data_IF_718858429649
#
_entry.id   IF_718858429649
#
_cell.length_a   1.000
_cell.length_b   1.000
_cell.length_c   1.000
_cell.angle_alpha   90.00
_cell.angle_beta   90.00
_cell.angle_gamma   90.00
#
_symmetry.space_group_name_H-M   'P 1'
#
loop_
_entity.id
_entity.type
_entity.pdbx_description
1 polymer ?
#
# COMPACT_ATOMS: atom_id res chain seq x y z
N UNK A 1 -58.25 -27.58 -48.47
CA UNK A 1 -58.33 -26.09 -48.44
C UNK A 1 -57.76 -26.21 -46.98
N UNK A 2 -56.29 -26.26 -46.90
CA UNK A 2 -55.68 -26.46 -45.89
C UNK A 2 -55.10 -24.63 -45.08
N UNK A 3 -55.15 -24.81 -44.15
CA UNK A 3 -55.16 -22.97 -43.93
C UNK A 3 -53.51 -22.82 -42.95
N UNK A 4 -52.60 -22.14 -44.09
CA UNK A 4 -51.66 -22.25 -43.28
C UNK A 4 -51.59 -20.82 -41.74
N UNK A 5 -50.68 -21.73 -41.05
CA UNK A 5 -51.14 -20.77 -39.66
C UNK A 5 -49.59 -20.21 -39.86
N UNK A 6 -49.66 -19.20 -39.48
CA UNK A 6 -48.13 -18.04 -39.32
C UNK A 6 -47.36 -18.42 -38.10
N UNK A 7 -46.77 -18.68 -38.75
CA UNK A 7 -45.24 -19.32 -37.86
C UNK A 7 -44.41 -17.76 -36.92
N UNK A 8 -45.41 -16.60 -36.91
CA UNK A 8 -44.64 -15.51 -36.88
C UNK A 8 -44.04 -14.86 -35.92
N UNK A 9 -45.03 -14.71 -34.69
CA UNK A 9 -44.79 -14.01 -33.75
C UNK A 9 -43.99 -14.67 -32.15
N UNK A 10 -44.15 -15.85 -32.27
CA UNK A 10 -43.27 -16.08 -30.88
C UNK A 10 -41.39 -16.54 -31.65
N UNK A 11 -41.50 -16.44 -32.80
CA UNK A 11 -39.75 -15.93 -33.30
C UNK A 11 -39.60 -14.73 -33.00
N UNK A 12 -39.93 -14.72 -33.08
CA UNK A 12 -39.95 -12.35 -33.33
C UNK A 12 -39.60 -11.55 -31.96
N UNK A 13 -40.34 -12.63 -30.71
CA UNK A 13 -39.96 -12.07 -29.77
C UNK A 13 -39.00 -12.87 -29.07
N UNK A 14 -38.35 -14.01 -29.21
CA UNK A 14 -36.95 -14.68 -29.06
C UNK A 14 -35.88 -14.21 -29.30
N UNK A 15 -36.03 -13.51 -30.42
CA UNK A 15 -34.57 -13.04 -31.49
C UNK A 15 -35.13 -11.83 -30.59
N UNK A 16 -35.67 -11.22 -29.76
CA UNK A 16 -36.06 -9.34 -29.66
C UNK A 16 -35.54 -9.71 -28.33
N UNK A 17 -35.33 -11.03 -27.43
CA UNK A 17 -34.75 -11.26 -26.12
C UNK A 17 -32.93 -11.76 -26.32
N UNK A 18 -32.81 -12.83 -26.81
CA UNK A 18 -31.85 -13.10 -27.58
C UNK A 18 -30.94 -11.59 -27.66
N UNK A 19 -31.35 -10.49 -28.78
CA UNK A 19 -31.18 -9.41 -29.11
C UNK A 19 -30.41 -8.79 -27.56
N UNK A 20 -31.70 -8.45 -26.77
CA UNK A 20 -31.39 -7.74 -25.41
C UNK A 20 -30.50 -8.51 -24.69
N UNK A 21 -30.60 -10.20 -24.09
CA UNK A 21 -29.18 -10.40 -23.75
C UNK A 21 -27.82 -10.19 -24.14
N UNK A 22 -27.50 -9.89 -25.88
CA UNK A 22 -26.44 -10.36 -26.43
C UNK A 22 -25.64 -8.94 -26.82
N UNK A 23 -26.74 -7.41 -26.20
CA UNK A 23 -26.32 -5.78 -26.54
C UNK A 23 -25.48 -5.97 -25.27
N UNK A 24 -25.57 -6.26 -24.26
CA UNK A 24 -24.37 -5.52 -22.99
C UNK A 24 -23.40 -6.56 -23.40
N UNK A 25 -23.01 -8.15 -24.28
CA UNK A 25 -21.88 -8.38 -24.48
C UNK A 25 -21.30 -7.49 -25.65
N UNK A 26 -22.04 -6.93 -26.50
CA UNK A 26 -21.46 -6.36 -28.15
C UNK A 26 -20.73 -4.70 -26.74
N UNK A 27 -20.85 -4.84 -25.73
CA UNK A 27 -20.46 -3.26 -25.07
C UNK A 27 -19.23 -3.51 -24.39
N UNK A 28 -18.63 -4.77 -24.53
CA UNK A 28 -17.06 -4.70 -24.71
C UNK A 28 -16.75 -3.53 -24.94
N UNK A 29 -16.28 -2.73 -23.89
CA UNK A 29 -16.11 -1.05 -24.12
C UNK A 29 -14.77 -1.21 -25.07
N UNK A 30 -14.56 -0.73 -26.37
CA UNK A 30 -13.32 -0.01 -26.62
C UNK A 30 -12.67 0.75 -25.74
N UNK A 31 -11.43 0.29 -24.99
CA UNK A 31 -10.14 0.55 -24.60
C UNK A 31 -9.70 0.01 -22.98
N UNK A 32 -10.46 -0.98 -22.46
CA UNK A 32 -10.27 -1.33 -20.96
C UNK A 32 -9.17 -2.04 -21.21
N UNK A 33 -7.97 -1.80 -21.23
CA UNK A 33 -6.83 -2.89 -20.94
C UNK A 33 -6.92 -4.38 -20.30
N UNK A 34 -6.11 -5.51 -20.93
CA UNK A 34 -6.74 -7.02 -20.98
C UNK A 34 -6.40 -7.12 -19.51
N UNK A 35 -5.80 -6.19 -18.75
CA UNK A 35 -5.24 -6.60 -17.23
C UNK A 35 -6.28 -5.82 -15.96
N UNK A 36 -7.01 -4.86 -16.72
CA UNK A 36 -7.75 -4.24 -15.86
C UNK A 36 -9.96 -4.41 -15.57
N UNK A 37 -10.10 -3.91 -14.68
CA UNK A 37 -11.34 -3.78 -14.75
C UNK A 37 -12.12 -2.51 -14.83
N UNK A 38 -12.69 -1.97 -15.94
CA UNK A 38 -13.31 -1.05 -16.07
C UNK A 38 -14.90 -1.13 -16.36
N UNK A 39 -15.25 -0.55 -14.86
CA UNK A 39 -16.36 -0.68 -14.79
C UNK A 39 -17.48 0.23 -15.64
N UNK A 40 -19.01 0.12 -15.70
CA UNK A 40 -19.66 0.95 -16.64
C UNK A 40 -19.96 2.08 -16.92
N UNK A 41 -19.21 2.70 -15.86
CA UNK A 41 -18.91 4.40 -15.80
C UNK A 41 -17.37 4.36 -16.33
N UNK A 42 -17.22 5.27 -17.22
CA UNK A 42 -16.45 5.46 -18.25
C UNK A 42 -15.39 6.49 -16.93
N UNK A 43 -15.66 6.58 -15.69
CA UNK A 43 -14.95 7.11 -14.96
C UNK A 43 -13.87 6.69 -14.13
N UNK A 44 -13.71 5.05 -14.24
CA UNK A 44 -13.39 4.21 -13.43
C UNK A 44 -12.85 3.28 -13.99
N UNK A 45 -11.37 3.24 -14.23
CA UNK A 45 -10.65 1.66 -14.64
C UNK A 45 -9.90 1.00 -12.99
N UNK A 46 -9.90 0.10 -12.94
CA UNK A 46 -9.00 -0.32 -12.12
C UNK A 46 -8.52 -1.55 -12.49
N UNK A 47 -7.19 -1.83 -12.07
CA UNK A 47 -6.10 -2.30 -12.44
C UNK A 47 -6.12 -3.57 -10.87
N UNK A 48 -6.48 -4.80 -10.65
CA UNK A 48 -6.38 -5.26 -9.55
C UNK A 48 -5.63 -6.42 -9.79
N UNK A 49 -4.83 -7.30 -8.59
CA UNK A 49 -4.57 -8.35 -8.62
C UNK A 49 -3.62 -9.32 -10.04
N UNK A 50 -3.03 -8.08 -10.56
CA UNK A 50 -2.02 -8.12 -11.82
C UNK A 50 -0.55 -7.92 -11.58
N UNK A 51 -0.23 -8.77 -11.92
CA UNK A 51 1.40 -8.88 -12.47
C UNK A 51 1.96 -7.75 -13.28
N UNK A 52 1.61 -6.37 -12.95
CA UNK A 52 1.55 -5.48 -14.03
C UNK A 52 3.34 -5.03 -13.46
N UNK A 53 4.29 -5.19 -14.85
CA UNK A 53 5.75 -4.52 -14.51
C UNK A 53 5.81 -3.32 -15.23
N UNK A 54 4.58 -2.53 -15.84
CA UNK A 54 4.58 -1.34 -16.34
C UNK A 54 3.27 -0.68 -16.09
N UNK A 55 3.18 0.48 -15.97
CA UNK A 55 1.33 0.84 -16.15
C UNK A 55 0.99 1.07 -17.56
N UNK A 56 -0.48 0.64 -17.43
CA UNK A 56 -0.80 0.38 -19.07
C UNK A 56 -1.02 1.58 -19.61
N UNK A 57 -0.83 1.02 -20.98
CA UNK A 57 -0.90 2.37 -21.95
C UNK A 57 -2.19 3.09 -22.58
N UNK A 58 -2.93 1.92 -22.62
CA UNK A 58 -4.44 1.64 -23.29
C UNK A 58 -5.21 2.14 -22.48
N UNK A 59 -5.06 3.46 -21.86
CA UNK A 59 -6.31 4.16 -20.84
C UNK A 59 -7.19 4.34 -22.15
N UNK A 60 -8.54 4.70 -21.56
CA UNK A 60 -9.55 5.53 -22.02
C UNK A 60 -8.78 7.15 -21.64
N UNK A 61 -9.73 7.94 -22.22
CA UNK A 61 -9.42 9.28 -22.40
C UNK A 61 -9.77 10.24 -21.12
N UNK A 62 -11.04 9.60 -21.36
CA UNK A 62 -12.27 10.50 -20.36
C UNK A 62 -12.08 9.45 -18.80
N UNK A 63 -10.91 8.85 -18.49
CA UNK A 63 -10.69 8.48 -17.67
C UNK A 63 -10.53 9.48 -16.44
N UNK A 64 -11.06 8.86 -15.22
CA UNK A 64 -11.11 10.41 -14.00
C UNK A 64 -10.38 9.60 -12.70
N UNK A 65 -10.18 7.94 -12.26
CA UNK A 65 -10.09 7.32 -11.61
C UNK A 65 -9.05 6.22 -11.51
N UNK A 66 -8.39 6.29 -11.46
CA UNK A 66 -7.41 4.85 -11.81
C UNK A 66 -6.65 4.34 -10.49
N UNK A 67 -7.26 2.93 -10.16
CA UNK A 67 -7.08 2.21 -9.19
C UNK A 67 -5.48 0.95 -9.65
N UNK A 68 -4.72 0.47 -9.26
CA UNK A 68 -3.67 -0.53 -9.79
C UNK A 68 -3.17 -0.94 -8.78
N UNK A 69 -3.69 -1.82 -8.24
CA UNK A 69 -3.60 -2.57 -6.94
C UNK A 69 -2.72 -4.17 -7.07
N UNK A 70 -1.74 -4.24 -6.07
CA UNK A 70 -1.07 -5.54 -6.46
C UNK A 70 -0.32 -5.93 -7.50
N UNK A 71 0.23 -4.74 -8.09
CA UNK A 71 0.75 -5.20 -9.34
C UNK A 71 2.46 -5.11 -9.05
N UNK A 72 3.57 -4.74 -9.57
CA UNK A 72 4.64 -5.04 -9.48
C UNK A 72 5.77 -3.88 -10.16
N UNK A 73 5.22 -2.54 -9.73
CA UNK A 73 5.64 -1.56 -11.02
C UNK A 73 6.71 -1.12 -9.94
N UNK A 74 8.13 -1.95 -10.48
CA UNK A 74 8.96 -1.51 -9.53
C UNK A 74 9.88 -0.38 -9.54
N UNK A 75 9.63 0.81 -10.92
CA UNK A 75 10.23 1.78 -11.14
C UNK A 75 9.13 2.34 -12.33
N UNK A 76 8.78 3.63 -11.43
CA UNK A 76 8.23 4.36 -12.06
C UNK A 76 9.43 5.53 -12.85
N UNK A 77 9.27 5.25 -14.25
CA UNK A 77 10.18 5.98 -15.29
C UNK A 77 9.35 7.32 -15.40
N UNK A 78 10.43 7.90 -16.30
CA UNK A 78 9.81 9.29 -16.60
C UNK A 78 8.11 9.01 -17.22
N UNK A 79 7.36 10.16 -17.29
CA UNK A 79 5.99 10.02 -17.96
C UNK A 79 5.36 8.57 -17.93
N UNK A 80 5.58 7.80 -16.74
CA UNK A 80 5.08 6.58 -16.99
C UNK A 80 3.60 6.20 -17.22
N UNK A 81 3.09 7.28 -16.94
CA UNK A 81 1.34 7.21 -17.64
C UNK A 81 1.06 8.68 -18.62
N UNK A 82 2.26 8.54 -19.51
CA UNK A 82 1.69 9.66 -20.45
C UNK A 82 0.97 8.26 -22.18
N UNK A 83 1.22 7.00 -21.59
CA UNK A 83 0.29 6.73 -22.97
C UNK A 83 0.90 6.45 -24.05
N UNK A 84 0.68 5.70 -25.13
CA UNK A 84 1.02 5.68 -26.22
C UNK A 84 0.52 6.26 -27.35
N UNK A 85 0.39 7.25 -27.09
CA UNK A 85 -0.24 8.52 -28.99
C UNK A 85 -1.32 8.39 -28.56
N UNK A 86 -2.31 8.80 -27.32
CA UNK A 86 -3.65 8.97 -27.27
C UNK A 86 -3.23 10.75 -26.90
N UNK A 87 -2.42 11.26 -26.49
CA UNK A 87 -1.49 12.22 -25.60
C UNK A 87 -2.27 12.25 -23.98
N UNK A 88 -1.94 13.52 -23.49
CA UNK A 88 -2.05 13.29 -21.72
C UNK A 88 -3.81 12.50 -21.42
N UNK A 89 -3.46 12.25 -20.60
CA UNK A 89 -4.58 11.44 -19.68
C UNK A 89 -5.27 12.54 -18.64
N UNK A 90 -5.53 13.87 -19.64
CA UNK A 90 -6.37 15.05 -18.75
C UNK A 90 -6.85 15.03 -17.97
N UNK A 91 -8.10 14.23 -17.80
CA UNK A 91 -9.16 13.67 -17.07
C UNK A 91 -8.72 13.51 -15.94
N UNK A 92 -8.03 12.95 -15.64
CA UNK A 92 -7.24 11.77 -14.27
C UNK A 92 -7.37 12.63 -13.29
N UNK A 93 -7.81 12.58 -12.34
CA UNK A 93 -7.80 13.44 -11.23
C UNK A 93 -7.43 12.62 -9.61
N UNK A 94 -7.80 11.26 -9.77
CA UNK A 94 -7.25 10.46 -8.81
C UNK A 94 -6.56 8.84 -9.44
N UNK A 95 -4.97 8.69 -8.81
CA UNK A 95 -4.17 8.22 -9.26
C UNK A 95 -3.87 7.04 -7.99
N UNK A 96 -4.18 5.86 -7.62
CA UNK A 96 -4.14 4.99 -6.65
C UNK A 96 -3.40 3.99 -6.77
N UNK A 97 -2.04 4.04 -6.53
CA UNK A 97 -0.96 2.78 -6.64
C UNK A 97 -0.30 2.09 -5.23
N UNK A 98 -1.46 1.88 -4.64
CA UNK A 98 -1.38 1.03 -2.88
C UNK A 98 -0.67 -0.63 -3.81
N UNK A 99 -0.03 -0.74 -2.51
CA UNK A 99 0.94 -2.09 -2.99
C UNK A 99 1.74 -2.55 -4.28
N UNK A 100 1.96 -1.87 -5.15
CA UNK A 100 2.18 -2.21 -6.72
C UNK A 100 3.96 -2.44 -6.51
N UNK A 101 4.55 -2.83 -5.26
CA UNK A 101 6.02 -2.91 -5.14
C UNK A 101 7.05 -1.82 -5.49
N UNK A 102 6.15 -0.52 -5.56
CA UNK A 102 7.12 0.19 -5.96
C UNK A 102 8.32 1.01 -5.59
N UNK A 103 9.61 0.74 -6.05
CA UNK A 103 10.58 0.87 -5.02
C UNK A 103 11.57 2.21 -5.49
N UNK A 104 11.23 2.44 -6.78
CA UNK A 104 11.70 4.09 -7.01
C UNK A 104 10.90 4.89 -8.34
N UNK A 105 10.80 6.04 -7.85
CA UNK A 105 10.28 7.20 -8.58
C UNK A 105 11.14 7.97 -9.51
N UNK A 106 11.40 7.86 -11.08
CA UNK A 106 12.31 8.74 -10.81
C UNK A 106 11.93 10.45 -11.57
N UNK A 107 12.48 11.23 -12.23
CA UNK A 107 12.13 13.03 -12.03
C UNK A 107 10.75 12.80 -13.46
N UNK A 108 10.02 13.58 -12.88
CA UNK A 108 8.80 13.49 -13.92
C UNK A 108 7.77 12.49 -13.50
N UNK A 109 7.82 11.36 -13.49
CA UNK A 109 7.01 9.92 -13.37
C UNK A 109 5.88 10.20 -14.03
N UNK A 110 4.96 11.28 -13.42
CA UNK A 110 3.84 11.49 -13.07
C UNK A 110 3.76 12.55 -14.13
N UNK A 111 4.40 12.63 -15.26
CA UNK A 111 4.69 14.01 -16.35
C UNK A 111 3.33 13.41 -17.81
N UNK A 112 2.40 14.10 -17.76
CA UNK A 112 1.33 14.09 -18.67
C UNK A 112 -0.19 14.15 -17.83
N UNK A 113 0.07 14.01 -16.77
CA UNK A 113 -1.10 14.22 -15.24
C UNK A 113 -1.86 15.65 -15.13
N UNK A 114 -2.00 16.50 -15.92
CA UNK A 114 -1.83 18.12 -15.37
C UNK A 114 -3.30 17.85 -14.93
N UNK A 115 -4.64 16.79 -15.20
CA UNK A 115 -5.36 17.24 -13.95
C UNK A 115 -5.40 16.52 -12.28
N UNK A 116 -4.27 16.01 -12.46
CA UNK A 116 -4.01 14.73 -11.23
C UNK A 116 -4.15 15.75 -9.84
N UNK A 117 -5.55 15.47 -8.90
CA UNK A 117 -5.56 15.95 -7.83
C UNK A 117 -4.94 15.06 -6.64
N UNK A 118 -5.03 14.09 -6.60
CA UNK A 118 -5.15 12.85 -5.68
C UNK A 118 -4.02 11.87 -6.11
N UNK A 119 -3.27 11.24 -5.37
CA UNK A 119 -1.97 10.33 -6.13
C UNK A 119 -2.07 9.39 -4.09
N UNK A 120 -1.94 8.16 -4.56
CA UNK A 120 -1.81 7.07 -3.33
C UNK A 120 -0.54 6.14 -3.48
N UNK A 121 0.20 5.98 -2.95
CA UNK A 121 1.38 5.63 -3.07
C UNK A 121 1.70 4.67 -1.70
N UNK A 122 0.86 4.90 -0.94
CA UNK A 122 0.65 3.89 0.56
C UNK A 122 1.13 2.34 -0.15
N UNK A 123 2.28 2.16 1.26
CA UNK A 123 2.34 0.64 1.23
C UNK A 123 3.16 0.05 -0.15
N UNK A 124 4.29 1.04 -0.77
CA UNK A 124 5.42 0.71 -1.25
C UNK A 124 6.88 0.66 -0.69
N UNK A 125 7.35 -0.45 -0.99
CA UNK A 125 8.89 -0.17 -0.12
C UNK A 125 9.86 0.75 -1.35
N UNK A 126 9.10 1.89 -1.23
CA UNK A 126 10.15 2.71 -1.35
C UNK A 126 11.42 2.95 -1.38
N UNK A 127 12.89 3.36 -1.71
CA UNK A 127 14.29 2.86 -1.76
C UNK A 127 14.45 4.10 -2.54
N UNK A 128 13.85 5.06 -3.41
CA UNK A 128 14.42 6.15 -4.42
C UNK A 128 13.34 7.06 -4.87
N UNK A 129 13.60 8.41 -4.69
CA UNK A 129 12.40 9.73 -4.77
C UNK A 129 13.22 10.43 -5.33
N UNK A 130 13.27 10.97 -6.80
CA UNK A 130 13.62 11.55 -7.28
C UNK A 130 12.82 12.88 -6.73
N UNK A 131 13.68 14.03 -6.46
CA UNK A 131 13.52 15.43 -6.22
C UNK A 131 12.35 16.15 -7.05
N UNK A 132 12.28 15.61 -8.35
CA UNK A 132 11.57 16.37 -9.34
C UNK A 132 10.16 15.09 -9.66
N UNK A 133 9.94 14.25 -8.70
CA UNK A 133 9.68 12.83 -9.40
C UNK A 133 7.64 13.58 -9.34
N UNK A 134 7.47 15.11 -8.78
CA UNK A 134 5.89 14.98 -9.01
C UNK A 134 5.98 16.68 -9.82
N UNK A 135 6.74 16.85 -10.30
CA UNK A 135 6.73 17.75 -11.74
C UNK A 135 5.75 17.83 -12.48
N UNK A 136 5.14 18.38 -13.11
CA UNK A 136 4.29 18.30 -13.99
C UNK A 136 2.43 17.47 -13.16
N UNK A 137 2.55 17.30 -12.29
CA UNK A 137 1.32 17.79 -11.44
C UNK A 137 0.85 19.21 -11.16
N UNK A 138 0.60 20.27 -11.58
CA UNK A 138 0.04 21.25 -10.90
C UNK A 138 -0.84 21.12 -9.78
N UNK A 139 -2.12 20.21 -10.25
CA UNK A 139 -3.31 20.18 -9.95
C UNK A 139 -3.08 19.67 -8.38
N UNK A 140 -2.37 18.86 -8.02
CA UNK A 140 -1.92 17.71 -6.63
C UNK A 140 -1.95 18.61 -5.46
N UNK A 141 -2.92 17.90 -4.69
CA UNK A 141 -3.64 18.32 -3.64
C UNK A 141 -3.42 17.30 -2.41
N UNK A 142 -3.95 15.76 -2.25
CA UNK A 142 -3.78 14.98 -1.66
C UNK A 142 -2.35 14.36 -2.09
N UNK A 143 -1.53 13.85 -1.09
CA UNK A 143 -0.50 12.92 -1.63
C UNK A 143 -0.38 11.73 -0.15
N UNK A 144 -0.46 10.64 -0.84
CA UNK A 144 -0.42 9.64 0.44
C UNK A 144 0.83 8.69 0.20
N UNK A 145 1.75 8.81 1.36
CA UNK A 145 2.53 8.01 1.20
C UNK A 145 3.05 7.00 2.73
N UNK A 146 1.86 6.77 3.18
CA UNK A 146 1.60 5.66 4.42
C UNK A 146 2.25 4.22 4.05
N UNK A 147 3.02 4.29 5.28
CA UNK A 147 4.10 2.82 5.09
C UNK A 147 4.78 2.94 3.79
N UNK A 148 5.32 3.78 3.04
CA UNK A 148 6.30 4.12 2.12
C UNK A 148 7.85 4.31 2.18
N UNK A 149 8.30 5.11 3.08
CA UNK A 149 9.13 5.38 3.20
C UNK A 149 9.92 5.12 4.84
N UNK A 150 9.66 4.01 4.69
CA UNK A 150 10.58 3.18 5.35
C UNK A 150 11.99 3.03 5.35
N UNK A 151 12.19 2.86 3.66
CA UNK A 151 13.51 2.14 3.51
C UNK A 151 14.16 3.85 2.78
N UNK A 152 13.59 4.87 2.76
CA UNK A 152 13.86 6.02 2.19
C UNK A 152 14.48 7.11 2.94
N UNK A 153 15.35 7.81 2.76
CA UNK A 153 16.07 8.98 3.48
C UNK A 153 15.21 10.31 3.40
N UNK A 154 15.58 11.18 4.72
CA UNK A 154 14.87 12.20 5.01
C UNK A 154 15.21 13.59 3.25
N UNK A 155 16.10 13.20 3.04
CA UNK A 155 16.50 14.10 1.91
C UNK A 155 15.65 14.20 0.63
N UNK A 156 15.63 12.93 0.23
CA UNK A 156 14.66 12.15 -1.07
C UNK A 156 13.52 13.33 -0.59
N UNK A 157 12.91 12.59 0.55
CA UNK A 157 11.43 13.29 0.72
C UNK A 157 11.45 14.44 0.77
N UNK A 158 12.25 15.16 1.52
CA UNK A 158 12.31 16.70 1.14
C UNK A 158 12.49 17.83 0.09
N UNK A 159 13.61 16.87 -0.88
CA UNK A 159 13.40 17.09 -2.31
C UNK A 159 12.27 17.10 -3.41
N UNK A 160 11.31 16.12 -2.89
CA UNK A 160 10.66 16.01 -3.82
C UNK A 160 8.93 16.88 -3.46
N UNK A 161 9.03 16.79 -1.74
CA UNK A 161 7.73 17.68 -1.75
C UNK A 161 8.05 18.94 -1.92
N UNK A 162 9.20 20.15 -2.05
CA UNK A 162 9.58 21.44 -2.49
C UNK A 162 8.67 21.43 -3.66
N UNK A 163 8.29 22.99 -3.48
CA UNK A 163 7.65 23.50 -4.82
C UNK A 163 6.15 22.96 -5.42
N UNK A 164 5.66 21.63 -3.89
CA UNK A 164 3.83 21.62 -4.40
C UNK A 164 3.01 22.04 -3.41
N UNK A 165 1.96 22.25 -4.13
CA UNK A 165 0.56 23.02 -3.64
C UNK A 165 -0.06 21.90 -2.93
N UNK A 166 0.49 21.45 -1.82
CA UNK A 166 -0.39 20.34 -1.07
C UNK A 166 -1.16 20.67 -0.15
N UNK A 167 -2.46 20.41 -0.01
CA UNK A 167 -3.25 20.37 1.39
C UNK A 167 -3.21 19.69 1.85
N UNK A 168 -3.29 17.75 2.00
CA UNK A 168 -3.21 16.82 2.42
C UNK A 168 -2.10 15.96 2.64
N UNK A 169 -1.25 15.73 3.44
CA UNK A 169 -0.22 14.88 3.32
C UNK A 169 -0.19 13.66 4.15
N UNK A 170 -0.27 13.01 3.90
CA UNK A 170 -0.41 11.31 4.68
C UNK A 170 1.07 10.92 5.25
N UNK A 171 1.58 10.83 5.60
CA UNK A 171 3.24 9.83 6.20
C UNK A 171 2.91 9.07 7.63
N UNK A 172 1.52 8.37 7.62
CA UNK A 172 1.04 7.51 8.75
C UNK A 172 1.97 6.05 8.30
N UNK A 173 2.30 5.54 9.60
CA UNK A 173 3.61 4.35 9.73
C UNK A 173 4.87 4.26 8.98
N UNK A 174 5.75 5.40 8.94
CA UNK A 174 7.00 5.45 8.54
C UNK A 174 7.98 5.78 9.18
N UNK A 175 7.89 5.45 10.46
CA UNK A 175 8.78 4.93 11.34
C UNK A 175 9.51 6.91 11.42
N UNK A 176 8.92 7.60 11.23
CA UNK A 176 9.90 9.47 11.38
C UNK A 176 9.34 9.48 13.11
N UNK A 177 10.86 10.08 13.82
CA UNK A 177 11.22 10.69 14.51
C UNK A 177 10.84 11.70 15.21
N UNK A 178 10.47 12.65 13.82
CA UNK A 178 10.68 14.16 14.03
C UNK A 178 9.94 14.32 12.42
N UNK A 179 9.60 15.74 12.82
CA UNK A 179 8.73 16.66 11.66
C UNK A 179 9.50 16.55 10.38
N UNK A 180 9.16 16.10 8.95
CA UNK A 180 9.83 16.42 8.24
C UNK A 180 10.43 17.54 7.86
N UNK A 181 11.57 17.85 8.29
CA UNK A 181 11.99 19.17 8.24
C UNK A 181 11.60 20.49 7.56
N UNK A 182 12.63 20.77 6.95
CA UNK A 182 12.12 22.20 6.06
C UNK A 182 11.16 21.88 4.78
N UNK A 183 10.43 20.42 4.83
CA UNK A 183 10.18 20.41 3.09
C UNK A 183 8.53 20.25 3.02
N UNK A 184 7.67 20.97 4.52
CA UNK A 184 6.73 20.89 4.49
C UNK A 184 6.01 21.76 3.14
N UNK A 185 4.99 21.44 2.73
CA UNK A 185 4.67 22.38 1.24
C UNK A 185 4.07 23.37 1.71
N UNK A 186 4.17 24.94 2.21
CA UNK A 186 3.42 26.42 1.71
C UNK A 186 2.18 25.85 1.56
N UNK A 187 0.76 26.00 2.75
CA UNK A 187 -0.50 26.32 2.63
C UNK A 187 -1.14 24.63 2.93
N UNK A 188 -0.16 23.79 3.42
CA UNK A 188 -0.94 22.48 4.14
C UNK A 188 -1.70 22.77 5.12
N UNK A 189 -2.50 21.93 4.98
CA UNK A 189 -3.95 22.19 5.48
C UNK A 189 -4.31 20.93 7.15
N UNK A 190 -3.69 19.72 6.31
CA UNK A 190 -3.87 18.36 6.73
C UNK A 190 -2.06 17.62 6.94
N UNK A 191 -1.94 16.77 7.92
CA UNK A 191 -0.41 16.29 8.09
C UNK A 191 -0.88 15.29 9.11
N UNK A 192 -0.93 13.98 8.49
CA UNK A 192 -1.01 12.62 9.19
C UNK A 192 0.18 12.11 9.39
N UNK A 193 0.76 11.97 10.37
CA UNK A 193 2.09 11.24 11.10
C UNK A 193 1.84 10.27 12.18
N UNK A 194 0.23 9.20 12.44
CA UNK A 194 -0.07 8.13 12.78
C UNK A 194 1.04 7.39 13.06
N UNK A 195 1.57 6.63 13.98
CA UNK A 195 1.64 5.26 13.66
C UNK A 195 3.15 5.66 13.28
N UNK A 196 3.75 6.85 13.82
CA UNK A 196 5.16 6.73 13.71
C UNK A 196 6.41 6.72 14.58
N UNK A 197 7.36 6.81 15.24
CA UNK A 197 8.33 6.98 16.00
C UNK A 197 8.45 8.24 16.92
N UNK A 198 7.21 9.27 16.74
CA UNK A 198 7.72 10.24 17.31
C UNK A 198 7.45 10.55 18.81
N UNK A 199 8.43 10.99 19.79
CA UNK A 199 8.55 11.17 21.29
C UNK A 199 7.90 12.59 21.53
N UNK A 200 7.69 13.38 20.49
CA UNK A 200 7.66 14.47 21.07
C UNK A 200 7.57 15.78 19.63
N UNK A 201 7.29 16.53 19.96
CA UNK A 201 7.77 17.92 18.96
C UNK A 201 8.61 19.01 19.90
N UNK A 202 9.72 19.12 19.45
CA UNK A 202 10.32 20.36 19.65
C UNK A 202 10.05 21.81 19.68
N UNK A 203 10.06 22.93 20.69
CA UNK A 203 10.10 24.01 20.32
C UNK A 203 10.43 24.55 19.20
N UNK A 204 11.61 24.21 18.71
CA UNK A 204 11.52 24.59 17.01
C UNK A 204 11.07 24.15 15.88
N UNK A 205 10.41 22.84 15.89
CA UNK A 205 8.95 22.66 15.13
C UNK A 205 7.68 23.10 15.63
N UNK A 206 7.71 24.18 17.02
CA UNK A 206 6.29 23.60 16.87
C UNK A 206 6.10 25.62 16.58
N UNK A 207 7.41 26.12 16.85
CA UNK A 207 7.28 27.60 16.11
C UNK A 207 7.54 27.64 14.76
N UNK A 208 8.20 26.49 13.87
CA UNK A 208 7.73 26.36 12.61
C UNK A 208 6.44 26.23 12.00
N UNK A 209 5.67 25.37 12.95
CA UNK A 209 4.50 25.05 12.27
C UNK A 209 3.17 26.46 12.83
N UNK A 210 3.77 26.91 13.66
CA UNK A 210 3.21 28.56 13.87
C UNK A 210 3.51 29.62 13.33
N UNK A 211 4.19 29.62 11.93
CA UNK A 211 4.83 30.29 10.99
C UNK A 211 3.13 30.46 9.94
N UNK A 212 3.41 31.32 9.18
CA UNK A 212 2.30 32.04 8.76
C UNK A 212 1.83 30.71 7.56
N UNK A 213 2.85 30.52 6.59
CA UNK A 213 2.37 29.60 5.60
C UNK A 213 1.55 28.18 6.12
N UNK A 214 1.94 27.91 7.58
CA UNK A 214 1.02 26.89 8.21
C UNK A 214 0.44 26.88 9.53
N UNK A 215 -0.18 28.15 9.46
CA UNK A 215 -0.89 28.60 10.56
C UNK A 215 -1.99 28.08 10.79
N UNK A 216 -2.71 27.46 9.71
CA UNK A 216 -3.74 26.81 9.66
C UNK A 216 -3.59 25.13 9.21
N UNK A 217 -2.42 24.41 9.94
CA UNK A 217 -2.15 22.95 9.76
C UNK A 217 -2.91 22.57 11.06
N UNK A 218 -3.61 21.20 10.23
CA UNK A 218 -3.89 20.21 11.40
C UNK A 218 -3.06 18.81 11.59
N UNK A 219 -2.40 18.21 12.56
CA UNK A 219 -1.98 17.45 12.80
C UNK A 219 -2.49 15.95 13.11
N UNK A 220 -2.43 14.72 12.69
CA UNK A 220 -2.88 13.84 13.31
C UNK A 220 -1.54 13.15 14.01
N UNK A 221 -1.25 12.68 15.39
CA UNK A 221 -0.50 12.47 15.62
C UNK A 221 -0.37 11.17 17.08
N UNK A 222 -1.63 10.68 16.36
CA UNK A 222 -1.97 9.36 17.69
C UNK A 222 -1.53 8.20 16.86
N UNK A 223 -1.18 7.02 17.73
CA UNK A 223 0.30 6.03 17.82
C UNK A 223 1.54 6.36 17.48
N UNK A 224 1.77 7.42 18.11
CA UNK A 224 3.41 7.55 18.29
C UNK A 224 3.76 7.09 20.05
N UNK A 225 4.89 6.65 20.09
CA UNK A 225 5.46 6.93 21.40
C UNK A 225 6.10 7.53 22.31
N UNK A 226 4.79 8.90 22.37
CA UNK A 226 5.02 9.83 23.08
C UNK A 226 5.93 9.93 24.49
N UNK A 227 6.83 10.89 25.18
CA UNK A 227 7.50 11.03 26.35
C UNK A 227 7.04 12.11 26.87
N UNK A 228 5.95 11.52 28.32
CA UNK A 228 5.49 12.68 28.79
C UNK A 228 6.53 12.83 30.07
N UNK A 229 7.56 13.48 29.78
CA UNK A 229 8.43 13.95 30.70
C UNK A 229 8.62 15.48 30.32
N UNK A 230 9.43 16.17 30.79
CA UNK A 230 9.84 17.70 30.52
C UNK A 230 9.45 18.22 29.07
N UNK A 231 10.44 17.24 28.31
CA UNK A 231 10.05 17.85 26.90
C UNK A 231 8.78 17.61 25.70
N UNK A 232 7.99 17.15 27.25
CA UNK A 232 6.48 17.06 26.19
C UNK A 232 5.94 18.47 26.26
N UNK A 233 6.53 19.32 27.50
CA UNK A 233 5.73 20.31 28.14
C UNK A 233 5.51 21.44 27.21
N UNK A 234 6.26 21.55 25.83
CA UNK A 234 6.00 22.86 24.29
C UNK A 234 4.77 21.95 24.00
N UNK A 235 4.96 21.13 23.43
CA UNK A 235 3.67 20.55 22.84
C UNK A 235 2.35 20.58 23.44
N UNK A 236 2.43 20.17 25.16
CA UNK A 236 1.41 19.80 25.85
C UNK A 236 0.70 21.36 25.87
N UNK A 237 1.85 22.47 26.02
CA UNK A 237 0.84 24.01 26.28
C UNK A 237 0.66 24.30 24.77
N UNK A 238 1.20 23.59 23.99
CA UNK A 238 1.14 24.54 22.32
C UNK A 238 -0.52 23.65 22.52
N UNK A 239 -0.78 22.51 22.54
CA UNK A 239 -1.72 21.95 22.64
C UNK A 239 -3.27 22.89 23.13
N UNK A 240 -2.93 22.86 24.13
CA UNK A 240 -4.17 23.96 25.22
C UNK A 240 -4.32 25.56 24.50
N UNK A 241 -3.31 25.60 24.31
CA UNK A 241 -3.60 26.84 23.54
C UNK A 241 -4.36 26.84 22.11
N UNK A 242 -4.05 25.94 21.39
CA UNK A 242 -4.34 25.75 20.00
C UNK A 242 -4.85 24.36 19.67
N UNK A 243 -6.20 24.25 20.27
CA UNK A 243 -6.46 22.57 20.54
C UNK A 243 -7.25 22.20 19.20
N UNK A 244 -7.77 22.95 18.58
CA UNK A 244 -7.58 22.62 17.29
C UNK A 244 -6.86 21.70 15.90
N UNK A 245 -5.60 22.49 16.63
CA UNK A 245 -4.02 21.85 15.57
C UNK A 245 -3.77 20.61 15.72
N UNK A 246 -4.30 19.69 16.94
CA UNK A 246 -3.93 18.29 16.40
C UNK A 246 -5.32 17.81 16.89
N UNK A 247 -5.69 17.60 15.81
CA UNK A 247 -7.78 16.58 14.89
C UNK A 247 -7.62 15.57 15.72
N UNK A 248 -6.47 14.72 16.32
CA UNK A 248 -6.96 13.58 17.46
C UNK A 248 -6.34 13.51 18.54
N UNK A 249 -5.83 14.95 19.51
CA UNK A 249 -5.78 15.38 20.31
C UNK A 249 -6.13 14.24 22.03
N UNK A 250 -7.27 13.78 21.63
CA UNK A 250 -8.04 12.95 22.57
C UNK A 250 -7.67 11.44 22.63
N UNK A 251 -7.07 11.30 21.57
CA UNK A 251 -6.05 9.55 21.60
C UNK A 251 -5.04 9.98 21.72
N UNK A 252 -4.54 10.47 22.24
CA UNK A 252 -2.69 10.80 22.39
C UNK A 252 -2.50 10.09 23.83
N UNK A 253 -1.29 9.24 23.53
CA UNK A 253 -0.96 8.84 25.43
C UNK A 253 0.17 8.65 25.52
N UNK A 254 0.56 8.44 27.18
CA UNK A 254 2.00 8.66 26.93
C UNK A 254 2.28 7.12 26.83
N UNK A 255 3.60 7.22 26.05
CA UNK A 255 4.28 5.46 26.23
C UNK A 255 5.35 5.77 26.90
N UNK A 256 5.67 6.49 27.38
CA UNK A 256 7.28 6.93 28.61
C UNK A 256 6.53 8.09 29.59
N UNK A 257 7.34 7.76 31.08
CA UNK A 257 7.65 7.30 31.74
C UNK A 257 6.95 5.91 32.22
N UNK A 258 7.01 5.02 32.45
CA UNK A 258 6.36 4.07 32.97
C UNK A 258 5.04 4.30 33.97
N UNK A 259 5.52 5.38 35.13
CA UNK A 259 4.27 5.29 35.43
C UNK A 259 3.39 6.08 34.99
N UNK A 260 3.64 7.30 34.07
CA UNK A 260 2.44 7.84 32.72
C UNK A 260 2.00 6.46 31.85
N UNK A 261 2.60 5.82 31.71
CA UNK A 261 2.31 5.10 29.90
C UNK A 261 0.86 4.93 30.51
N UNK A 262 0.19 5.12 29.10
CA UNK A 262 -1.27 4.85 28.91
C UNK A 262 -1.98 5.83 29.19
N UNK A 263 -1.37 7.01 30.24
CA UNK A 263 -2.21 8.06 30.71
C UNK A 263 -2.57 8.89 29.07
N UNK A 264 -3.60 9.50 29.16
CA UNK A 264 -4.17 10.35 27.85
C UNK A 264 -3.22 12.24 28.12
N UNK A 265 -2.65 12.41 27.09
CA UNK A 265 -1.35 13.06 27.33
C UNK A 265 -2.55 14.42 27.58
N UNK A 266 -3.72 14.84 27.46
CA UNK A 266 -4.43 16.30 27.79
C UNK A 266 -4.81 16.40 29.30
N UNK A 267 -4.42 15.17 29.91
CA UNK A 267 -5.26 14.93 30.86
C UNK A 267 -3.85 15.00 32.49
N UNK A 268 -2.25 15.08 31.73
CA UNK A 268 -1.32 15.44 32.49
C UNK A 268 -1.17 16.63 32.88
N UNK A 269 -0.79 16.94 34.00
CA UNK A 269 -0.73 18.16 34.79
C UNK A 269 0.74 18.69 34.70
N UNK A 270 1.47 19.82 34.69
CA UNK A 270 2.71 20.26 34.39
C UNK A 270 3.73 19.61 35.44
N UNK A 271 3.25 19.55 36.59
CA UNK A 271 3.83 18.52 37.95
C UNK A 271 4.40 17.42 37.65
N UNK A 272 3.68 16.84 36.94
CA UNK A 272 4.11 15.51 36.63
C UNK A 272 5.02 15.20 35.69
N UNK A 273 5.31 16.35 34.88
CA UNK A 273 6.28 15.85 33.67
C UNK A 273 7.91 16.09 34.28
N UNK A 274 7.81 15.77 35.53
CA UNK A 274 9.36 16.13 36.47
C UNK A 274 9.99 17.10 35.99
N UNK A 275 9.60 18.52 35.62
CA UNK A 275 10.22 19.67 35.42
C UNK A 275 11.16 20.22 36.39
N UNK A 276 11.28 19.78 37.54
CA UNK A 276 11.98 20.01 38.32
C UNK A 276 13.63 20.77 38.37
N UNK A 277 13.89 22.00 38.92
CA UNK A 277 15.30 22.95 38.90
C UNK A 277 16.35 22.05 39.04
N UNK A 278 17.42 21.09 38.56
CA UNK A 278 17.91 20.99 38.97
C UNK A 278 18.20 19.02 38.22
N UNK A 279 17.66 18.55 37.83
CA UNK A 279 18.32 17.49 37.39
C UNK A 279 18.49 17.22 35.76
N UNK A 280 19.35 17.67 35.68
CA UNK A 280 20.64 16.90 34.44
C UNK A 280 19.67 15.34 34.19
N UNK A 281 20.00 15.71 32.70
CA UNK A 281 19.57 14.20 32.10
C UNK A 281 20.52 12.99 32.84
N UNK A 282 20.39 12.36 34.07
CA UNK A 282 20.67 10.98 34.14
C UNK A 282 20.57 10.20 32.80
N UNK A 283 21.58 9.81 32.08
CA UNK A 283 22.02 8.79 31.30
C UNK A 283 21.28 7.23 32.05
N UNK A 284 20.37 6.95 32.04
CA UNK A 284 20.06 6.08 32.47
C UNK A 284 20.00 5.33 31.27
N UNK A 285 21.04 4.63 31.55
CA UNK A 285 21.90 3.00 30.90
C UNK A 285 21.35 2.19 30.58
N UNK A 286 21.87 1.95 29.41
CA UNK A 286 21.26 0.85 28.33
C UNK A 286 21.91 -0.51 29.10
N UNK A 287 21.78 -0.75 30.01
CA UNK A 287 22.00 -2.36 31.11
C UNK A 287 20.77 -3.26 31.36
N UNK A 288 19.26 -2.68 31.42
CA UNK A 288 18.55 -3.20 32.40
C UNK A 288 18.00 -4.26 30.82
N UNK A 289 17.78 -3.45 29.91
CA UNK A 289 16.93 -4.01 28.47
C UNK A 289 17.61 -5.22 28.26
N UNK A 290 19.32 -5.60 28.47
CA UNK A 290 20.19 -7.04 27.94
C UNK A 290 19.32 -7.96 28.70
N UNK A 291 19.05 -7.76 30.00
CA UNK A 291 18.88 -9.12 30.86
C UNK A 291 17.46 -9.82 30.32
N UNK A 292 16.08 -8.58 29.95
CA UNK A 292 14.60 -9.27 29.68
C UNK A 292 14.37 -9.70 28.60
N UNK A 293 15.43 -9.24 27.66
CA UNK A 293 15.81 -10.05 25.95
C UNK A 293 16.27 -11.42 26.16
N UNK A 294 17.15 -11.18 26.72
CA UNK A 294 17.88 -12.34 27.20
C UNK A 294 17.05 -13.43 27.43
N UNK A 295 16.22 -13.38 28.51
CA UNK A 295 15.41 -14.65 29.22
C UNK A 295 14.19 -14.70 28.32
N UNK A 296 13.64 -13.83 27.47
CA UNK A 296 12.41 -14.22 26.23
C UNK A 296 12.47 -15.15 25.08
N UNK A 297 14.26 -15.44 24.75
CA UNK A 297 14.90 -15.70 24.12
C UNK A 297 14.99 -17.24 24.36
N UNK A 298 15.78 -17.40 25.72
CA UNK A 298 15.81 -18.98 26.34
C UNK A 298 14.26 -19.36 26.71
N UNK A 299 13.30 -18.86 27.08
CA UNK A 299 12.04 -19.37 27.06
C UNK A 299 11.23 -19.63 25.61
N UNK A 300 11.72 -18.84 25.12
CA UNK A 300 11.20 -19.49 23.33
C UNK A 300 12.12 -20.62 22.97
N UNK A 301 13.27 -20.49 23.11
CA UNK A 301 13.78 -21.53 23.02
C UNK A 301 13.45 -22.82 23.72
N UNK A 302 13.08 -22.54 24.74
CA UNK A 302 12.58 -23.86 25.45
C UNK A 302 11.57 -24.50 25.27
N UNK A 303 10.47 -23.47 25.09
CA UNK A 303 9.08 -23.64 23.78
C UNK A 303 9.17 -24.69 22.95
N UNK A 304 10.11 -24.47 22.08
CA UNK A 304 10.29 -24.83 21.02
C UNK A 304 10.97 -26.06 21.33
N UNK A 305 11.60 -26.34 21.60
CA UNK A 305 12.44 -27.59 21.91
C UNK A 305 11.06 -28.41 22.34
N UNK A 306 10.58 -27.72 23.47
CA UNK A 306 9.18 -29.32 23.92
C UNK A 306 8.19 -29.81 22.56
N UNK A 307 8.02 -28.60 21.75
CA UNK A 307 7.08 -28.92 20.81
C UNK A 307 7.94 -29.81 19.87
N UNK A 308 9.51 -29.61 19.46
CA UNK A 308 9.67 -30.55 18.94
C UNK A 308 9.87 -31.62 19.60
N UNK A 309 9.81 -31.83 20.93
CA UNK A 309 10.05 -33.54 21.46
C UNK A 309 8.86 -33.74 21.35
N UNK A 310 8.03 -33.50 21.42
CA UNK A 310 6.42 -33.48 21.22
C UNK A 310 5.88 -34.25 19.70
N UNK A 311 6.25 -33.23 18.74
CA UNK A 311 6.18 -33.33 17.73
C UNK A 311 7.18 -34.60 17.01
N UNK A 312 8.54 -34.68 17.47
CA UNK A 312 9.12 -36.17 17.30
C UNK A 312 8.56 -37.83 18.24
N UNK A 313 7.39 -37.14 18.99
CA UNK A 313 6.89 -38.47 19.79
C UNK A 313 5.67 -38.95 19.12
N UNK A 314 4.83 -37.82 18.30
CA UNK A 314 4.03 -37.60 17.50
C UNK A 314 4.07 -38.66 16.66
N UNK A 315 5.42 -38.57 15.92
CA UNK A 315 5.50 -39.18 14.57
C UNK A 315 6.20 -40.59 15.01
N UNK A 316 7.03 -40.61 15.99
CA UNK A 316 7.15 -42.08 16.69
C UNK A 316 5.98 -42.96 16.97
N UNK A 317 5.05 -42.59 17.34
CA UNK A 317 3.73 -43.15 18.09
C UNK A 317 2.54 -43.62 16.65
N UNK A 318 2.65 -42.65 15.78
CA UNK A 318 2.28 -42.72 14.18
C UNK A 318 3.13 -43.28 13.45
N UNK A 319 4.37 -43.71 13.31
CA UNK A 319 5.37 -44.54 12.85
C UNK A 319 4.33 -45.16 11.19
N UNK A 320 3.53 -45.83 11.76
CA UNK A 320 2.81 -46.93 10.87
C UNK A 320 1.97 -46.38 9.87
N UNK A 321 1.47 -45.06 10.31
CA UNK A 321 0.51 -44.00 9.48
C UNK A 321 0.90 -43.31 8.38
N UNK A 322 2.48 -42.95 9.25
CA UNK A 322 3.13 -42.18 8.05
C UNK A 322 4.01 -42.86 7.04
N UNK A 323 3.99 -44.25 7.59
CA UNK A 323 5.33 -45.10 6.39
C UNK A 323 3.91 -45.31 5.41
N UNK A 324 2.85 -45.59 5.44
CA UNK A 324 1.69 -45.99 4.62
C UNK A 324 1.05 -44.63 3.69
N UNK A 325 1.08 -43.79 4.23
CA UNK A 325 0.99 -41.77 3.76
C UNK A 325 2.07 -41.82 2.67
N UNK A 326 3.50 -42.02 3.24
CA UNK A 326 4.37 -41.88 2.46
C UNK A 326 4.67 -43.03 1.32
N UNK A 327 4.19 -44.39 1.57
CA UNK A 327 4.26 -45.36 0.61
C UNK A 327 3.09 -44.75 -0.78
N UNK A 328 2.00 -44.44 -0.61
CA UNK A 328 0.66 -43.88 -1.16
C UNK A 328 1.10 -42.44 -1.78
N UNK A 329 2.05 -41.76 -1.13
CA UNK A 329 2.47 -40.34 -1.74
C UNK A 329 3.51 -40.55 -3.42
N UNK A 330 4.23 -42.07 -2.66
CA UNK A 330 5.54 -42.26 -3.64
C UNK A 330 4.98 -43.31 -4.47
N UNK A 331 3.70 -44.07 -4.31
CA UNK A 331 2.54 -44.88 -5.80
C UNK A 331 2.09 -43.82 -6.77
N UNK A 332 1.96 -43.14 -5.86
CA UNK A 332 1.22 -41.43 -6.68
C UNK A 332 1.67 -40.81 -7.61
N UNK A 333 2.97 -40.64 -7.00
CA UNK A 333 4.48 -39.71 -7.65
C UNK A 333 4.90 -40.76 -9.18
N UNK A 334 4.92 -42.00 -9.16
CA UNK A 334 4.92 -42.95 -9.99
C UNK A 334 4.07 -43.12 -11.25
N UNK A 335 2.96 -43.00 -10.43
CA UNK A 335 1.81 -43.27 -11.54
C UNK A 335 2.16 -41.87 -12.17
N UNK A 336 1.85 -40.70 -11.81
CA UNK A 336 2.15 -39.42 -12.66
C UNK A 336 3.25 -39.75 -13.33
N UNK A 337 4.83 -40.02 -12.91
CA UNK A 337 6.01 -39.83 -13.70
C UNK A 337 5.79 -41.20 -15.30
N UNK A 338 4.90 -42.44 -15.05
CA UNK A 338 4.80 -43.38 -16.00
C UNK A 338 3.75 -42.96 -16.83
N UNK A 339 2.70 -42.18 -16.43
CA UNK A 339 1.59 -41.10 -17.49
C UNK A 339 2.79 -40.26 -18.16
N UNK A 340 3.54 -39.36 -18.04
CA UNK A 340 4.39 -38.60 -18.70
C UNK A 340 5.14 -39.25 -19.56
N UNK A 341 5.62 -40.80 -19.44
CA UNK A 341 6.73 -41.36 -20.32
C UNK A 341 5.92 -42.06 -20.86
N UNK A 342 4.26 -42.55 -20.84
CA UNK A 342 3.44 -42.63 -21.83
C UNK A 342 3.19 -41.66 -23.21
N UNK A 343 2.68 -40.43 -22.69
CA UNK A 343 2.34 -39.66 -23.65
C UNK A 343 3.64 -39.11 -24.44
N UNK A 344 5.47 -39.50 -24.12
CA UNK A 344 5.94 -39.06 -24.79
C UNK A 344 6.66 -40.26 -26.02
N UNK A 345 6.29 -41.46 -25.21
CA UNK A 345 5.84 -42.47 -26.37
C UNK A 345 5.06 -42.18 -28.00
N UNK A 346 3.86 -41.61 -27.03
CA UNK A 346 2.95 -41.71 -28.63
C UNK A 346 2.62 -40.78 -29.72
N UNK A 347 3.97 -39.49 -28.93
CA UNK A 347 4.26 -38.30 -30.15
C UNK A 347 5.11 -38.78 -31.03
N UNK A 348 6.08 -40.35 -30.43
CA UNK A 348 7.48 -40.20 -30.97
C UNK A 348 7.41 -41.72 -31.87
N UNK A 349 5.90 -42.01 -32.48
CA UNK A 349 5.65 -43.75 -33.21
C UNK A 349 5.68 -42.72 -34.56
N UNK A 350 6.30 -43.40 -35.52
CA UNK A 350 6.58 -42.61 -36.93
C UNK A 350 5.76 -43.59 -37.84
N UNK A 351 4.85 -44.25 -37.21
CA UNK A 351 4.10 -45.07 -38.03
C UNK A 351 2.60 -44.01 -38.14
N UNK A 352 2.71 -43.56 -37.67
CA UNK A 352 1.22 -42.25 -37.60
C UNK A 352 1.50 -41.18 -38.56
N UNK A 353 2.63 -41.40 -39.02
CA UNK A 353 3.07 -39.73 -40.42
C UNK A 353 2.74 -39.91 -41.91
N UNK A 354 1.80 -41.34 -42.05
CA UNK A 354 1.69 -42.04 -43.42
C UNK A 354 0.11 -42.09 -43.72
N UNK A 355 -0.41 -41.20 -43.26
CA UNK A 355 -2.39 -41.49 -43.77
C UNK A 355 -2.78 -39.61 -43.36
N UNK A 356 -2.31 -39.39 -44.75
CA UNK A 356 -3.00 -37.95 -45.21
C UNK A 356 -3.67 -38.53 -46.74
N UNK A 357 -5.07 -38.73 -46.60
CA UNK A 357 -5.36 -38.78 -47.60
C UNK A 357 -5.73 -37.15 -48.78
N UNK A 358 -4.85 -37.72 -49.91
CA UNK A 358 -5.28 -37.42 -51.25
C UNK A 358 -6.65 -36.81 -51.41
N UNK A 359 -7.38 -36.30 -52.21
CA UNK A 359 -8.21 -36.11 -52.51
C UNK A 359 -9.61 -34.92 -52.83
N UNK A 360 -9.32 -34.26 -53.86
CA UNK A 360 -10.47 -33.53 -54.31
C UNK A 360 -11.05 -32.83 -53.23
#
# INVERSE_FOLDING_TARGET
MAGRRPLGARALSLLRWLGMLLLPLLQAGHGCPGHCYCFATPELDQCSYVRLQEPPRDLPRGVRNLTIAGGNLTVLRRAAFAGNGSGPLGDLSRLLLPRDNIQAIEDRAFQGLPGLAALDLSHNPLRALAGGAFRGCPRLRXLKLNQALLLLGEEPLAGALRNLSLRRLELAGNGLRALPGAALPEGLEELDLRNNSLQGLSPEELARLDSAPLGRLQLYLSSNPLRCDCALRPLLGWMRNASWRVADARSLRCAAPRELSGLPVLRLRLEQLGCGAGQEPRSEEAGEQKELETASYVFFGIVLALIGVIFLMVLYLNRRGIKRWLNNLREACRDQMEGYHYRYEQDTDPRRASASPSGL
#
